data_IF_477711185482
#
_entry.id   IF_477711185482
#
_cell.length_a   1.000
_cell.length_b   1.000
_cell.length_c   1.000
_cell.angle_alpha   90.00
_cell.angle_beta   90.00
_cell.angle_gamma   90.00
#
_symmetry.space_group_name_H-M   'P 1'
#
loop_
_entity.id
_entity.type
_entity.pdbx_description
1 polymer ?
#
# COMPACT_ATOMS: atom_id res chain seq x y z
N UNK A 1 -0.66 -29.05 -9.79
CA UNK A 1 0.94 -28.25 -10.00
C UNK A 1 0.90 -27.45 -8.96
N UNK A 2 1.63 -27.67 -8.38
CA UNK A 2 2.57 -26.59 -7.28
C UNK A 2 2.65 -25.31 -7.86
N UNK A 3 1.93 -24.16 -7.52
CA UNK A 3 2.61 -22.79 -7.71
C UNK A 3 3.34 -22.51 -6.45
N UNK A 4 4.96 -21.91 -6.96
CA UNK A 4 6.04 -21.63 -6.08
C UNK A 4 5.54 -20.32 -5.25
N UNK A 5 5.62 -20.34 -4.00
CA UNK A 5 5.31 -19.11 -2.84
C UNK A 5 6.41 -17.98 -4.02
N UNK A 6 6.01 -16.63 -3.61
CA UNK A 6 6.76 -15.63 -4.04
C UNK A 6 7.94 -15.85 -3.56
N UNK A 7 9.11 -15.15 -4.10
CA UNK A 7 10.29 -15.52 -2.80
C UNK A 7 10.68 -14.35 -2.79
N UNK A 8 10.36 -13.80 -1.27
CA UNK A 8 10.75 -12.45 -0.51
C UNK A 8 12.08 -12.56 -0.55
N UNK A 9 12.75 -11.16 -0.30
CA UNK A 9 13.85 -10.79 0.31
C UNK A 9 13.57 -9.80 1.48
N UNK A 10 14.40 -9.53 2.28
CA UNK A 10 14.43 -8.58 3.16
C UNK A 10 15.92 -8.07 3.96
N UNK A 11 16.00 -6.78 3.39
CA UNK A 11 17.20 -6.43 4.21
C UNK A 11 16.87 -5.37 5.22
N UNK A 12 17.75 -4.93 6.21
CA UNK A 12 17.55 -3.67 6.94
C UNK A 12 18.78 -3.17 7.02
N UNK A 13 18.60 -1.76 6.91
CA UNK A 13 19.53 -0.53 6.98
C UNK A 13 18.84 0.54 8.75
N UNK A 14 20.28 1.21 8.15
CA UNK A 14 20.22 2.21 9.36
C UNK A 14 18.97 2.75 9.36
N UNK A 15 18.41 3.69 8.30
CA UNK A 15 16.73 3.70 8.40
C UNK A 15 15.51 3.16 8.12
N UNK A 16 15.83 1.89 8.11
CA UNK A 16 14.80 1.17 7.70
C UNK A 16 14.64 -0.36 7.14
N UNK A 17 13.56 -1.15 6.55
CA UNK A 17 13.85 -2.14 5.66
C UNK A 17 12.84 -2.07 4.35
N UNK A 18 13.57 -2.91 3.71
CA UNK A 18 13.69 -3.39 2.64
C UNK A 18 12.84 -4.50 2.24
N UNK A 19 11.34 -4.80 1.39
CA UNK A 19 11.36 -5.49 1.00
C UNK A 19 11.80 -6.26 -0.44
N UNK A 20 11.30 -7.11 -1.12
CA UNK A 20 11.20 -7.44 -2.44
C UNK A 20 10.81 -8.70 -2.50
N UNK A 21 9.57 -8.78 -3.24
CA UNK A 21 9.14 -9.63 -3.79
C UNK A 21 8.87 -10.27 -5.26
N UNK A 22 9.37 -11.56 -5.70
CA UNK A 22 9.00 -11.93 -7.03
C UNK A 22 7.68 -13.07 -7.63
N UNK A 23 6.80 -11.64 -7.99
CA UNK A 23 5.65 -12.80 -8.45
C UNK A 23 5.65 -13.75 -9.61
N UNK A 24 5.07 -14.99 -9.16
CA UNK A 24 5.07 -15.89 -10.07
C UNK A 24 5.16 -15.74 -10.98
N UNK A 25 3.78 -15.42 -11.94
CA UNK A 25 3.29 -14.50 -13.17
C UNK A 25 4.30 -13.81 -13.86
N UNK A 26 5.44 -13.32 -13.15
CA UNK A 26 6.67 -12.31 -13.79
C UNK A 26 6.14 -11.19 -12.83
N UNK A 27 7.15 -10.54 -12.84
CA UNK A 27 7.17 -8.91 -12.14
C UNK A 27 8.25 -8.85 -10.91
N UNK A 28 8.22 -8.02 -10.03
CA UNK A 28 8.85 -7.94 -9.14
C UNK A 28 8.46 -6.65 -8.31
N UNK A 29 8.14 -6.96 -7.13
CA UNK A 29 7.67 -5.85 -6.13
C UNK A 29 8.52 -5.32 -4.86
N UNK A 30 9.24 -4.46 -5.32
CA UNK A 30 10.04 -3.93 -3.88
C UNK A 30 9.30 -2.92 -3.03
N UNK A 31 9.22 -2.90 -1.62
CA UNK A 31 8.92 -1.81 -1.08
C UNK A 31 10.07 -1.58 0.08
N UNK A 32 10.37 -0.22 0.20
CA UNK A 32 11.50 0.43 1.35
C UNK A 32 10.05 1.49 2.13
N UNK A 33 10.65 0.83 3.60
CA UNK A 33 10.01 1.18 4.10
C UNK A 33 11.08 2.10 5.75
N UNK A 34 10.69 3.75 5.82
CA UNK A 34 11.80 4.41 6.49
C UNK A 34 11.20 5.09 7.24
N UNK A 35 11.18 5.07 8.70
CA UNK A 35 10.75 5.86 9.89
C UNK A 35 11.74 7.31 9.47
N UNK A 36 11.09 8.38 9.86
CA UNK A 36 11.67 9.76 10.03
C UNK A 36 10.74 10.83 10.73
N UNK A 37 11.25 11.27 11.79
CA UNK A 37 10.29 12.07 12.57
C UNK A 37 8.85 12.27 12.72
N UNK A 38 8.72 10.97 13.23
CA UNK A 38 7.27 10.44 12.88
C UNK A 38 6.35 9.93 12.35
N UNK A 39 7.46 9.92 10.90
CA UNK A 39 6.80 9.56 10.26
C UNK A 39 7.20 8.42 9.38
N UNK A 40 6.17 7.54 8.82
CA UNK A 40 6.64 6.37 8.37
C UNK A 40 6.12 6.65 6.53
N UNK A 41 7.69 6.48 5.93
CA UNK A 41 7.58 6.39 4.21
C UNK A 41 7.65 5.28 3.77
N UNK A 42 7.02 4.94 2.50
CA UNK A 42 7.26 3.84 1.97
C UNK A 42 7.64 4.16 0.59
N UNK A 43 8.52 3.46 -0.02
CA UNK A 43 8.54 3.67 -1.70
C UNK A 43 8.66 2.09 -2.11
N UNK A 44 7.52 2.26 -3.28
CA UNK A 44 7.23 1.30 -3.80
C UNK A 44 7.44 1.06 -5.44
N UNK A 45 8.19 0.45 -5.52
CA UNK A 45 8.99 -0.31 -7.05
C UNK A 45 8.05 -0.92 -7.76
N UNK A 46 7.56 -1.24 -8.70
CA UNK A 46 6.14 -2.03 -9.19
C UNK A 46 6.20 -2.46 -10.65
N UNK A 47 6.67 -3.18 -10.66
CA UNK A 47 7.19 -3.70 -12.42
C UNK A 47 6.43 -4.68 -12.47
N UNK A 48 4.78 -4.88 -11.82
CA UNK A 48 4.26 -6.22 -12.30
C UNK A 48 3.00 -5.45 -13.08
N UNK A 49 2.89 -6.11 -14.11
CA UNK A 49 1.19 -5.67 -15.00
C UNK A 49 0.18 -4.86 -14.82
N UNK A 50 -0.01 -5.08 -13.85
CA UNK A 50 -0.98 -4.16 -12.68
C UNK A 50 -0.88 -4.11 -11.31
N UNK A 51 0.10 -3.29 -11.14
CA UNK A 51 0.68 -2.63 -9.71
C UNK A 51 -0.65 -2.44 -8.95
N UNK A 52 -0.83 -2.86 -7.62
CA UNK A 52 -1.63 -2.22 -6.61
C UNK A 52 -1.13 -2.49 -5.53
N UNK A 53 -1.03 -0.65 -4.99
CA UNK A 53 -0.46 -0.76 -3.54
C UNK A 53 -2.05 -0.63 -2.58
N UNK A 54 -1.55 -1.34 -1.58
CA UNK A 54 -2.91 -1.82 -0.73
C UNK A 54 -2.23 -1.34 0.57
N UNK A 55 -3.51 -0.58 1.29
CA UNK A 55 -3.72 -0.33 2.58
C UNK A 55 -4.64 -0.98 3.08
N UNK A 56 -4.72 -0.94 5.09
CA UNK A 56 -5.69 -1.35 5.79
C UNK A 56 -6.12 -0.53 6.57
N UNK A 57 -7.01 0.76 6.47
CA UNK A 57 -7.17 1.52 7.63
C UNK A 57 -8.44 1.52 7.96
N UNK A 58 -8.36 1.88 9.38
CA UNK A 58 -9.45 1.64 10.97
C UNK A 58 -10.73 2.67 10.13
N UNK A 59 -10.79 3.68 9.68
CA UNK A 59 -11.61 5.04 9.86
C UNK A 59 -12.00 5.22 8.33
N UNK A 60 -12.69 6.08 7.88
CA UNK A 60 -13.20 6.77 7.02
C UNK A 60 -12.38 8.43 6.60
N UNK A 61 -11.58 8.67 5.91
CA UNK A 61 -10.98 9.60 5.80
C UNK A 61 -11.88 10.74 4.29
N UNK A 62 -10.88 12.06 4.03
CA UNK A 62 -11.48 12.97 3.28
C UNK A 62 -10.36 12.66 2.54
N UNK A 63 -11.17 12.49 0.89
CA UNK A 63 -9.31 12.72 0.02
C UNK A 63 -9.25 14.02 -0.44
N UNK A 64 -8.52 14.11 -0.61
CA UNK A 64 -7.58 15.56 -1.13
C UNK A 64 -6.62 15.20 -2.28
N UNK A 65 -6.68 16.44 -3.54
CA UNK A 65 -5.73 16.48 -4.10
C UNK A 65 -5.25 17.61 -4.48
N UNK A 66 -3.54 17.33 -4.05
CA UNK A 66 -3.05 18.94 -4.39
C UNK A 66 -1.69 18.63 -4.95
N UNK A 67 -1.40 19.51 -5.98
CA UNK A 67 -0.07 19.66 -6.61
C UNK A 67 0.47 18.08 -7.09
N UNK A 68 -0.35 17.58 -7.40
CA UNK A 68 -0.20 16.03 -7.53
C UNK A 68 0.39 15.35 -6.65
N UNK A 69 -0.10 15.18 -5.37
CA UNK A 69 -0.37 14.47 -3.99
C UNK A 69 -1.41 14.11 -4.11
N UNK A 70 -1.87 12.92 -4.33
CA UNK A 70 -3.11 12.30 -3.55
C UNK A 70 -3.05 12.44 -2.07
N UNK A 71 -4.23 12.47 -1.61
CA UNK A 71 -4.19 12.92 0.35
C UNK A 71 -5.52 12.37 0.56
N UNK A 72 -5.51 11.65 1.81
CA UNK A 72 -6.67 11.40 2.31
C UNK A 72 -6.22 11.54 3.51
N UNK A 73 -6.85 12.51 4.13
CA UNK A 73 -6.97 13.37 5.95
C UNK A 73 -7.88 12.12 6.89
N UNK A 74 -7.67 11.56 7.96
CA UNK A 74 -8.10 11.46 8.72
C UNK A 74 -8.17 11.94 10.24
N UNK A 75 -8.41 11.60 10.75
CA UNK A 75 -8.98 12.41 12.72
C UNK A 75 -7.38 12.91 12.74
N UNK A 76 -6.51 12.19 13.42
CA UNK A 76 -5.61 12.50 13.61
C UNK A 76 -4.15 11.89 12.75
N UNK A 77 -4.35 11.92 11.43
CA UNK A 77 -2.93 11.17 10.84
C UNK A 77 -3.81 11.20 9.44
N UNK A 78 -2.93 11.56 8.26
CA UNK A 78 -2.85 11.62 7.12
C UNK A 78 -2.04 10.79 6.30
N UNK A 79 -2.68 10.54 5.37
CA UNK A 79 -1.49 9.63 3.79
C UNK A 79 -1.28 10.43 2.72
N UNK A 80 -0.41 10.55 2.48
CA UNK A 80 0.39 11.34 0.92
C UNK A 80 0.46 10.20 -0.09
N UNK A 81 -0.12 10.05 -1.09
CA UNK A 81 0.72 8.90 -2.13
C UNK A 81 0.65 9.73 -2.92
N UNK A 82 1.86 9.48 -3.83
CA UNK A 82 2.17 10.26 -4.98
C UNK A 82 3.32 9.11 -6.13
N UNK A 83 2.86 8.96 -7.29
CA UNK A 83 2.27 9.88 -8.20
C UNK A 83 0.40 10.06 -8.23
N UNK A 84 0.05 10.50 -8.34
CA UNK A 84 -1.51 10.58 -8.65
C UNK A 84 -2.06 9.03 -9.44
N UNK A 85 -2.34 8.09 -8.37
CA UNK A 85 -2.87 6.68 -9.18
C UNK A 85 -3.96 7.15 -9.89
N UNK A 86 -3.78 5.98 -10.85
CA UNK A 86 -4.96 5.55 -12.10
C UNK A 86 -5.92 5.45 -11.39
N UNK A 87 -6.19 4.96 -10.73
CA UNK A 87 -7.69 4.71 -9.61
C UNK A 87 -7.29 4.46 -8.15
N UNK A 88 -8.59 4.71 -7.56
CA UNK A 88 -8.29 4.72 -5.82
C UNK A 88 -9.68 4.21 -5.87
N UNK A 89 -9.80 2.86 -5.13
CA UNK A 89 -10.62 2.15 -4.34
C UNK A 89 -10.39 2.81 -3.19
N UNK A 90 -11.72 2.89 -2.41
CA UNK A 90 -11.74 2.96 -0.64
C UNK A 90 -13.11 1.69 -0.17
N UNK A 91 -12.88 0.47 -0.14
CA UNK A 91 -14.09 -0.30 -0.43
C UNK A 91 -13.51 -1.01 1.31
N UNK A 92 -15.02 -0.77 1.84
CA UNK A 92 -15.06 -2.02 3.29
C UNK A 92 -14.88 -2.77 3.36
N UNK A 93 -13.74 -3.27 3.93
CA UNK A 93 -13.49 -4.60 4.05
C UNK A 93 -14.29 -5.84 4.17
N UNK A 94 -15.84 -5.99 4.39
CA UNK A 94 -16.94 -7.12 4.23
C UNK A 94 -17.85 -6.45 2.82
N UNK A 95 -17.26 -5.45 2.26
CA UNK A 95 -17.99 -5.50 1.06
C UNK A 95 -16.95 -6.04 -0.11
N UNK A 96 -16.02 -6.44 0.04
CA UNK A 96 -14.81 -7.36 -0.73
C UNK A 96 -14.90 -8.67 -1.00
N UNK A 97 -14.75 -8.42 -2.21
CA UNK A 97 -15.57 -10.29 -3.23
C UNK A 97 -13.90 -10.97 -3.42
N UNK A 98 -13.66 -12.09 -2.37
CA UNK A 98 -12.87 -13.09 -2.27
C UNK A 98 -11.42 -12.04 -1.50
N UNK A 99 -11.47 -11.94 -0.24
CA UNK A 99 -10.73 -11.26 0.45
C UNK A 99 -9.60 -12.26 1.01
N UNK A 100 -8.15 -11.22 -0.08
CA UNK A 100 -7.02 -12.30 -0.07
C UNK A 100 -6.37 -11.73 1.61
N UNK A 101 -6.77 -11.39 2.21
CA UNK A 101 -6.50 -11.21 3.60
C UNK A 101 -7.41 -12.31 4.41
N UNK A 102 -6.43 -13.22 5.34
CA UNK A 102 -7.10 -13.99 6.43
C UNK A 102 -7.53 -13.09 6.77
N UNK A 103 -9.23 -12.93 7.38
CA UNK A 103 -10.05 -12.43 8.80
C UNK A 103 -10.07 -13.20 9.77
N UNK A 104 -8.73 -13.79 10.73
CA UNK A 104 -9.09 -14.32 11.66
C UNK A 104 -9.30 -13.23 12.80
N UNK A 105 -10.51 -13.85 13.34
CA UNK A 105 -11.67 -13.17 14.66
C UNK A 105 -12.40 -11.78 14.20
N UNK A 106 -12.74 -11.88 13.13
CA UNK A 106 -13.35 -10.83 12.57
C UNK A 106 -12.68 -9.10 12.82
N UNK A 107 -11.39 -9.19 12.90
CA UNK A 107 -10.57 -8.01 13.50
C UNK A 107 -10.39 -7.28 12.55
N UNK A 108 -10.66 -7.18 11.30
CA UNK A 108 -11.09 -6.22 10.65
C UNK A 108 -12.40 -6.09 9.41
N UNK A 109 -13.72 -6.16 9.99
CA UNK A 109 -14.54 -6.40 10.12
C UNK A 109 -15.12 -4.72 9.50
N UNK A 110 -14.58 -4.04 10.58
CA UNK A 110 -14.49 -2.44 10.47
C UNK A 110 -13.83 -1.97 10.38
N UNK A 111 -12.73 -2.32 9.00
CA UNK A 111 -11.45 -1.51 8.61
C UNK A 111 -12.40 -1.52 6.68
N UNK A 112 -11.19 -0.76 6.12
CA UNK A 112 -11.42 -0.12 4.80
C UNK A 112 -10.41 -0.59 4.45
N UNK A 113 -10.41 -0.98 2.65
CA UNK A 113 -9.23 -1.28 1.72
C UNK A 113 -8.86 -0.26 1.69
N UNK A 114 -7.88 0.86 1.38
CA UNK A 114 -7.51 1.52 0.50
C UNK A 114 -6.57 1.08 -0.44
N UNK A 115 -7.17 1.11 -1.95
CA UNK A 115 -6.25 0.41 -2.75
C UNK A 115 -6.10 1.70 -4.26
N UNK A 116 -4.64 1.98 -4.35
CA UNK A 116 -4.13 2.84 -5.44
C UNK A 116 -3.48 1.43 -6.53
N UNK A 117 -3.99 1.99 -8.02
CA UNK A 117 -3.62 1.20 -8.83
C UNK A 117 -2.31 2.05 -9.68
N UNK A 118 -1.68 1.58 -10.17
CA UNK A 118 -0.76 2.31 -11.07
C UNK A 118 -0.36 1.79 -12.14
N UNK A 119 0.65 2.47 -13.11
CA UNK A 119 1.12 2.12 -14.54
C UNK A 119 1.98 1.25 -14.11
N UNK A 120 2.24 -0.16 -14.68
CA UNK A 120 3.86 -1.07 -14.60
C UNK A 120 4.84 0.10 -14.86
N UNK A 121 5.69 -0.56 -13.82
CA UNK A 121 6.86 0.94 -13.77
C UNK A 121 7.21 1.98 -12.76
N UNK A 122 5.64 2.12 -12.47
CA UNK A 122 5.91 3.59 -11.22
C UNK A 122 6.34 3.19 -10.14
N UNK A 123 7.30 4.22 -9.48
CA UNK A 123 7.49 4.29 -8.45
C UNK A 123 6.70 4.91 -7.60
N UNK A 124 6.10 4.25 -6.55
CA UNK A 124 5.16 4.81 -5.86
C UNK A 124 5.49 5.61 -4.48
N UNK A 125 5.17 6.36 -3.72
CA UNK A 125 5.72 6.97 -2.93
C UNK A 125 4.04 7.29 -1.82
N UNK A 126 4.25 6.56 -0.45
CA UNK A 126 2.87 6.93 0.52
C UNK A 126 3.80 7.17 1.80
N UNK A 127 3.45 8.34 2.54
CA UNK A 127 3.78 9.08 3.50
C UNK A 127 2.51 8.83 4.35
N UNK A 128 2.92 8.63 5.71
CA UNK A 128 1.79 8.22 6.72
C UNK A 128 2.02 9.24 7.90
N UNK A 129 1.45 9.98 8.54
CA UNK A 129 2.17 11.01 9.34
C UNK A 129 0.75 11.59 10.30
N UNK A 130 1.24 11.78 11.44
CA UNK A 130 0.27 12.58 12.67
C UNK A 130 -0.49 14.12 11.77
N UNK A 131 -1.22 13.94 11.45
CA UNK A 131 -1.87 15.83 11.53
C UNK A 131 -1.76 16.45 12.65
#
# INVERSE_FOLDING_TARGET
EITKPPIGKFTENENGIEISCRHPAGGEATRAIELSDGRVMLTDKLSLERPVVRFIVKAEGSEQIDMGVWKMVFDRWSIEHQPIPESVAFIPYKAMDNPRLSVEYGVFDDCFVLEFEHKRGTIAKTSIFRS
#
